data_IF_464887605385
#
_entry.id   IF_464887605385
#
_cell.length_a   1.000
_cell.length_b   1.000
_cell.length_c   1.000
_cell.angle_alpha   90.00
_cell.angle_beta   90.00
_cell.angle_gamma   90.00
#
_symmetry.space_group_name_H-M   'P 1'
#
loop_
_entity.id
_entity.type
_entity.pdbx_description
1 polymer ?
2 non-polymer ?
3 non-polymer ?
4 non-polymer ?
5 non-polymer ?
6 non-polymer ?
7 water ?
#
# COMPACT_ATOMS: atom_id res chain seq x y z
N UNK A 1 -1.60 15.21 -18.55
CA UNK A 1 -2.84 15.93 -18.27
C UNK A 1 -3.71 15.18 -17.26
N UNK A 2 -4.76 14.50 -17.71
CA UNK A 2 -5.61 13.77 -16.78
C UNK A 2 -4.94 12.46 -16.36
N UNK A 3 -5.46 11.84 -15.29
CA UNK A 3 -4.78 10.73 -14.63
C UNK A 3 -4.56 9.55 -15.57
N UNK A 4 -5.57 9.21 -16.38
CA UNK A 4 -5.44 8.05 -17.26
C UNK A 4 -4.39 8.27 -18.33
N UNK A 5 -4.16 9.52 -18.73
CA UNK A 5 -3.08 9.81 -19.68
C UNK A 5 -1.72 9.72 -19.02
N UNK A 6 -1.62 10.26 -17.80
CA UNK A 6 -0.38 10.21 -17.04
C UNK A 6 0.07 8.77 -16.80
N UNK A 7 -0.88 7.84 -16.61
CA UNK A 7 -0.51 6.45 -16.41
C UNK A 7 0.17 5.85 -17.64
N UNK A 8 -0.17 6.34 -18.82
CA UNK A 8 0.40 5.78 -20.04
C UNK A 8 1.71 6.48 -20.40
N UNK A 9 1.74 7.79 -20.25
CA UNK A 9 2.87 8.58 -20.75
C UNK A 9 3.76 9.12 -19.66
N UNK A 10 3.40 8.95 -18.39
CA UNK A 10 4.27 9.40 -17.31
C UNK A 10 5.43 8.45 -17.08
N UNK A 11 6.56 9.01 -16.65
CA UNK A 11 7.77 8.24 -16.45
C UNK A 11 8.43 7.94 -17.78
N UNK A 12 9.59 7.30 -17.72
CA UNK A 12 10.33 6.93 -18.93
C UNK A 12 10.23 5.42 -19.11
N UNK A 13 9.38 4.99 -20.05
CA UNK A 13 9.10 3.56 -20.21
C UNK A 13 9.26 3.12 -21.65
N UNK A 14 10.12 3.79 -22.41
CA UNK A 14 10.50 3.34 -23.75
C UNK A 14 12.01 3.26 -23.81
N UNK A 15 12.52 2.72 -24.91
CA UNK A 15 13.96 2.58 -25.11
C UNK A 15 14.43 3.72 -26.01
N UNK A 16 15.25 4.62 -25.46
CA UNK A 16 15.81 5.68 -26.29
C UNK A 16 16.66 5.12 -27.42
N UNK A 17 17.29 3.96 -27.21
CA UNK A 17 18.25 3.44 -28.17
C UNK A 17 17.54 2.89 -29.41
N UNK A 18 16.74 1.84 -29.26
CA UNK A 18 16.04 1.24 -30.40
C UNK A 18 14.71 1.88 -30.71
N UNK A 19 14.13 2.62 -29.76
CA UNK A 19 12.77 3.08 -29.90
C UNK A 19 11.70 2.09 -29.42
N UNK A 20 12.11 0.93 -28.89
CA UNK A 20 11.15 -0.04 -28.37
C UNK A 20 10.13 0.68 -27.49
N UNK A 21 8.85 0.39 -27.71
CA UNK A 21 7.80 1.13 -27.00
C UNK A 21 7.55 0.60 -25.59
N UNK A 22 8.26 -0.45 -25.17
CA UNK A 22 8.26 -0.93 -23.80
C UNK A 22 9.68 -0.96 -23.27
N UNK A 23 9.81 -0.94 -21.94
CA UNK A 23 11.11 -0.92 -21.31
C UNK A 23 11.83 -2.24 -21.52
N UNK A 24 13.04 -2.26 -22.09
CA UNK A 24 13.77 -3.53 -22.21
C UNK A 24 14.06 -4.10 -20.84
N UNK A 25 14.11 -5.42 -20.77
CA UNK A 25 14.42 -6.13 -19.53
C UNK A 25 15.93 -6.38 -19.50
N UNK A 26 16.63 -5.64 -18.62
CA UNK A 26 18.08 -5.74 -18.50
C UNK A 26 18.41 -6.82 -17.48
N UNK A 27 18.35 -8.07 -17.95
CA UNK A 27 18.74 -9.23 -17.15
C UNK A 27 20.26 -9.29 -17.20
N UNK A 28 20.89 -8.47 -16.36
CA UNK A 28 22.33 -8.24 -16.42
C UNK A 28 22.78 -7.78 -15.04
N UNK A 29 24.03 -8.07 -14.70
CA UNK A 29 24.57 -7.66 -13.41
C UNK A 29 25.60 -6.55 -13.50
N UNK A 30 26.25 -6.36 -14.66
CA UNK A 30 27.35 -5.42 -14.74
C UNK A 30 27.43 -4.86 -16.15
N UNK A 31 28.28 -3.84 -16.31
CA UNK A 31 28.26 -2.98 -17.50
C UNK A 31 29.67 -2.64 -17.95
N UNK A 32 29.90 -2.72 -19.25
CA UNK A 32 31.18 -2.33 -19.83
C UNK A 32 31.51 -0.88 -19.50
N UNK A 33 32.77 -0.63 -19.16
CA UNK A 33 33.28 0.74 -19.04
C UNK A 33 34.29 0.98 -20.15
N UNK A 34 34.12 2.08 -20.89
CA UNK A 34 35.02 2.38 -21.99
C UNK A 34 36.36 2.89 -21.50
N UNK A 35 36.37 3.59 -20.38
CA UNK A 35 37.57 3.95 -19.64
C UNK A 35 37.22 3.81 -18.18
N UNK A 36 38.24 3.63 -17.33
CA UNK A 36 37.97 3.43 -15.92
C UNK A 36 37.19 4.62 -15.39
N UNK A 37 35.98 4.37 -14.87
CA UNK A 37 35.15 5.39 -14.30
C UNK A 37 34.19 6.07 -15.25
N UNK A 38 34.32 5.84 -16.55
CA UNK A 38 33.41 6.43 -17.54
C UNK A 38 32.29 5.42 -17.81
N UNK A 39 31.10 5.72 -17.33
CA UNK A 39 29.93 4.89 -17.56
C UNK A 39 29.16 5.42 -18.76
N UNK A 40 28.86 4.52 -19.71
CA UNK A 40 28.20 4.94 -20.95
C UNK A 40 26.90 5.70 -20.67
N UNK A 41 26.07 5.16 -19.79
CA UNK A 41 24.76 5.73 -19.50
C UNK A 41 24.50 5.81 -18.01
N UNK A 42 25.57 5.81 -17.20
CA UNK A 42 25.43 5.92 -15.77
C UNK A 42 25.28 4.61 -15.03
N UNK A 43 25.36 3.47 -15.72
CA UNK A 43 25.21 2.17 -15.08
C UNK A 43 26.57 1.52 -14.90
N UNK A 44 26.76 0.88 -13.76
CA UNK A 44 28.00 0.17 -13.48
C UNK A 44 27.81 -1.16 -12.76
N UNK A 45 26.74 -1.35 -11.99
CA UNK A 45 26.49 -2.61 -11.29
C UNK A 45 25.02 -2.64 -10.89
N UNK A 46 24.32 -3.75 -11.23
CA UNK A 46 22.86 -3.70 -11.15
C UNK A 46 22.31 -3.54 -9.74
N UNK A 47 23.04 -3.96 -8.68
CA UNK A 47 22.53 -3.67 -7.34
C UNK A 47 22.40 -2.17 -7.14
N UNK A 48 23.39 -1.42 -7.62
CA UNK A 48 23.38 0.04 -7.49
C UNK A 48 22.31 0.68 -8.36
N UNK A 49 22.19 0.23 -9.61
CA UNK A 49 21.16 0.73 -10.51
C UNK A 49 21.09 -0.21 -11.69
N UNK A 50 19.87 -0.43 -12.19
CA UNK A 50 19.55 -1.28 -13.32
C UNK A 50 18.53 -0.53 -14.17
N UNK A 51 18.68 -0.50 -15.50
CA UNK A 51 17.80 0.38 -16.30
C UNK A 51 16.32 0.01 -16.25
N UNK A 52 15.98 -1.28 -16.12
CA UNK A 52 14.56 -1.63 -16.01
C UNK A 52 14.01 -1.18 -14.66
N UNK A 53 14.80 -1.34 -13.60
CA UNK A 53 14.41 -0.83 -12.30
C UNK A 53 14.30 0.69 -12.32
N UNK A 54 15.24 1.37 -13.00
CA UNK A 54 15.14 2.82 -13.13
C UNK A 54 13.83 3.22 -13.77
N UNK A 55 13.36 2.44 -14.76
CA UNK A 55 12.09 2.74 -15.39
C UNK A 55 10.94 2.68 -14.39
N UNK A 56 10.84 1.60 -13.62
CA UNK A 56 9.70 1.56 -12.67
C UNK A 56 9.85 2.64 -11.59
N UNK A 57 11.07 2.98 -11.22
CA UNK A 57 11.28 4.05 -10.24
C UNK A 57 10.82 5.40 -10.79
N UNK A 58 11.07 5.66 -12.09
CA UNK A 58 10.60 6.90 -12.69
C UNK A 58 9.08 6.93 -12.75
N UNK A 59 8.45 5.77 -12.96
CA UNK A 59 6.99 5.74 -12.99
C UNK A 59 6.43 6.10 -11.62
N UNK A 60 6.90 5.45 -10.55
CA UNK A 60 6.28 5.74 -9.26
C UNK A 60 6.60 7.16 -8.81
N UNK A 61 7.78 7.69 -9.14
CA UNK A 61 8.05 9.09 -8.80
C UNK A 61 7.08 10.02 -9.53
N UNK A 62 6.83 9.75 -10.82
CA UNK A 62 5.90 10.59 -11.57
C UNK A 62 4.48 10.49 -11.01
N UNK A 63 4.02 9.27 -10.72
CA UNK A 63 2.62 9.09 -10.33
C UNK A 63 2.33 9.68 -8.96
N UNK A 64 3.34 9.76 -8.10
CA UNK A 64 3.15 10.33 -6.77
C UNK A 64 3.57 11.79 -6.72
N UNK A 65 3.88 12.40 -7.87
CA UNK A 65 4.33 13.79 -7.92
C UNK A 65 5.57 14.01 -7.05
N UNK A 66 6.47 13.03 -7.07
CA UNK A 66 7.75 13.13 -6.39
C UNK A 66 8.88 13.32 -7.39
N UNK A 67 10.09 13.26 -6.87
CA UNK A 67 11.27 13.42 -7.70
C UNK A 67 12.13 12.17 -7.77
N UNK A 68 12.07 11.30 -6.78
CA UNK A 68 12.92 10.12 -6.69
C UNK A 68 12.08 8.91 -6.36
N UNK A 69 12.31 7.82 -7.09
CA UNK A 69 11.65 6.55 -6.83
C UNK A 69 12.66 5.46 -6.53
N UNK A 70 12.21 4.46 -5.78
CA UNK A 70 13.03 3.33 -5.34
C UNK A 70 12.19 2.06 -5.40
N UNK A 71 12.74 1.00 -5.98
CA UNK A 71 12.05 -0.28 -6.10
C UNK A 71 12.75 -1.33 -5.28
N UNK A 72 11.99 -2.00 -4.41
CA UNK A 72 12.49 -2.99 -3.47
C UNK A 72 11.86 -4.35 -3.76
N UNK A 73 12.49 -5.39 -3.23
CA UNK A 73 12.09 -6.77 -3.46
C UNK A 73 10.74 -7.14 -2.84
N UNK A 74 10.17 -6.27 -2.00
CA UNK A 74 8.84 -6.50 -1.41
C UNK A 74 8.41 -5.21 -0.73
N UNK A 75 7.12 -5.12 -0.42
CA UNK A 75 6.65 -4.02 0.42
C UNK A 75 7.36 -3.94 1.76
N UNK A 76 7.56 -5.08 2.42
CA UNK A 76 8.22 -4.97 3.73
C UNK A 76 9.69 -4.64 3.59
N UNK A 77 10.32 -4.93 2.44
CA UNK A 77 11.69 -4.45 2.23
C UNK A 77 11.72 -2.93 2.07
N UNK A 78 10.72 -2.36 1.41
CA UNK A 78 10.60 -0.90 1.32
C UNK A 78 10.44 -0.30 2.71
N UNK A 79 9.54 -0.89 3.51
CA UNK A 79 9.32 -0.41 4.87
C UNK A 79 10.59 -0.52 5.70
N UNK A 80 11.31 -1.65 5.60
CA UNK A 80 12.55 -1.80 6.38
C UNK A 80 13.59 -0.79 5.97
N UNK A 81 13.73 -0.51 4.66
CA UNK A 81 14.67 0.52 4.22
C UNK A 81 14.31 1.87 4.82
N UNK A 82 13.01 2.20 4.86
CA UNK A 82 12.60 3.49 5.41
C UNK A 82 12.86 3.55 6.92
N UNK A 83 12.59 2.46 7.64
CA UNK A 83 12.88 2.43 9.08
C UNK A 83 14.38 2.58 9.33
N UNK A 84 15.21 2.05 8.42
CA UNK A 84 16.65 2.15 8.59
C UNK A 84 17.19 3.57 8.41
N UNK A 85 16.36 4.53 8.02
CA UNK A 85 16.75 5.94 8.10
C UNK A 85 17.07 6.35 9.54
N UNK A 86 16.54 5.63 10.51
CA UNK A 86 16.67 5.99 11.93
C UNK A 86 17.84 5.23 12.58
N UNK A 87 18.21 5.69 13.79
CA UNK A 87 19.27 5.11 14.60
C UNK A 87 18.69 4.49 15.87
N UNK A 88 19.48 3.60 16.47
CA UNK A 88 19.18 3.13 17.83
C UNK A 88 18.88 4.32 18.73
N UNK A 89 17.83 4.21 19.54
CA UNK A 89 17.38 5.28 20.40
C UNK A 89 16.31 6.18 19.81
N UNK A 90 16.12 6.16 18.49
CA UNK A 90 15.06 6.94 17.87
C UNK A 90 13.70 6.26 18.06
N UNK A 91 12.64 7.06 17.99
CA UNK A 91 11.29 6.61 18.25
C UNK A 91 10.38 6.89 17.04
N UNK A 92 9.44 5.96 16.79
CA UNK A 92 8.48 6.05 15.69
C UNK A 92 7.07 5.99 16.25
N UNK A 93 6.21 6.87 15.75
CA UNK A 93 4.76 6.81 16.01
C UNK A 93 4.08 6.21 14.78
N UNK A 94 3.22 5.21 15.00
CA UNK A 94 2.47 4.58 13.91
C UNK A 94 1.00 4.44 14.31
N UNK A 95 0.13 4.26 13.32
CA UNK A 95 -1.27 4.02 13.67
C UNK A 95 -1.40 2.67 14.36
N UNK A 96 -2.42 2.55 15.22
CA UNK A 96 -2.49 1.40 16.12
C UNK A 96 -2.75 0.11 15.37
N UNK A 97 -3.40 0.17 14.23
CA UNK A 97 -3.79 -1.03 13.50
C UNK A 97 -3.00 -1.20 12.20
N UNK A 98 -1.69 -0.89 12.28
CA UNK A 98 -0.83 -0.96 11.11
C UNK A 98 -0.73 -2.42 10.64
N UNK A 99 -0.44 -2.59 9.35
CA UNK A 99 -0.33 -3.92 8.73
C UNK A 99 0.51 -4.87 9.58
N UNK A 100 0.07 -6.13 9.67
CA UNK A 100 0.73 -7.09 10.54
C UNK A 100 2.21 -7.29 10.24
N UNK A 101 2.59 -7.29 8.97
CA UNK A 101 4.00 -7.40 8.65
C UNK A 101 4.79 -6.21 9.16
N UNK A 102 4.21 -5.01 9.08
CA UNK A 102 4.88 -3.84 9.61
C UNK A 102 5.01 -3.93 11.13
N UNK A 103 3.92 -4.30 11.80
CA UNK A 103 3.94 -4.50 13.23
C UNK A 103 5.02 -5.51 13.63
N UNK A 104 5.08 -6.63 12.91
CA UNK A 104 6.03 -7.69 13.22
C UNK A 104 7.47 -7.23 13.01
N UNK A 105 7.74 -6.60 11.86
CA UNK A 105 9.08 -6.09 11.60
C UNK A 105 9.52 -5.13 12.70
N UNK A 106 8.65 -4.20 13.07
CA UNK A 106 9.05 -3.21 14.07
C UNK A 106 9.24 -3.84 15.45
N UNK A 107 8.31 -4.69 15.88
CA UNK A 107 8.36 -5.15 17.26
C UNK A 107 9.22 -6.37 17.47
N UNK A 108 9.55 -7.13 16.41
CA UNK A 108 10.36 -8.31 16.57
C UNK A 108 11.74 -8.20 15.94
N UNK A 109 11.94 -7.27 15.00
CA UNK A 109 13.26 -7.04 14.40
C UNK A 109 13.84 -5.70 14.87
N UNK A 110 13.18 -4.59 14.53
CA UNK A 110 13.85 -3.30 14.73
C UNK A 110 13.93 -2.89 16.19
N UNK A 111 13.04 -3.39 17.06
CA UNK A 111 13.25 -3.08 18.49
C UNK A 111 14.51 -3.75 19.02
N UNK A 112 14.95 -4.85 18.40
CA UNK A 112 16.22 -5.44 18.80
C UNK A 112 17.40 -4.54 18.47
N UNK A 113 17.21 -3.57 17.57
CA UNK A 113 18.24 -2.61 17.22
C UNK A 113 18.04 -1.27 17.90
N UNK A 114 17.22 -1.22 18.94
CA UNK A 114 17.06 -0.01 19.71
C UNK A 114 16.09 1.00 19.14
N UNK A 115 15.37 0.67 18.08
CA UNK A 115 14.29 1.52 17.60
C UNK A 115 13.10 1.35 18.53
N UNK A 116 12.54 2.47 18.99
CA UNK A 116 11.37 2.44 19.86
C UNK A 116 10.12 2.81 19.08
N UNK A 117 9.00 2.15 19.39
CA UNK A 117 7.76 2.36 18.64
C UNK A 117 6.58 2.53 19.60
N UNK A 118 5.66 3.39 19.22
CA UNK A 118 4.36 3.46 19.87
C UNK A 118 3.26 3.44 18.81
N UNK A 119 2.24 2.63 19.07
CA UNK A 119 1.11 2.47 18.16
C UNK A 119 -0.08 3.20 18.78
N UNK A 120 -0.53 4.29 18.14
CA UNK A 120 -1.55 5.14 18.72
C UNK A 120 -2.71 5.30 17.73
N UNK A 121 -3.86 5.73 18.27
CA UNK A 121 -5.04 5.92 17.42
C UNK A 121 -4.94 7.24 16.68
N UNK A 122 -4.48 7.18 15.43
CA UNK A 122 -4.23 8.41 14.69
C UNK A 122 -5.49 8.99 14.04
N UNK A 123 -6.65 8.35 14.21
CA UNK A 123 -7.89 8.93 13.70
C UNK A 123 -8.20 10.27 14.37
N UNK A 124 -7.67 10.52 15.57
CA UNK A 124 -7.64 11.86 16.14
C UNK A 124 -6.18 12.30 16.14
N UNK A 125 -5.85 13.31 15.34
CA UNK A 125 -4.43 13.64 15.17
C UNK A 125 -3.80 14.21 16.44
N UNK A 126 -4.60 14.68 17.39
CA UNK A 126 -3.98 15.12 18.65
C UNK A 126 -3.42 13.96 19.44
N UNK A 127 -3.83 12.73 19.12
CA UNK A 127 -3.19 11.57 19.75
C UNK A 127 -1.72 11.49 19.33
N UNK A 128 -1.42 11.86 18.09
CA UNK A 128 -0.03 11.92 17.64
C UNK A 128 0.73 12.94 18.46
N UNK A 129 0.18 14.15 18.60
CA UNK A 129 0.86 15.20 19.35
C UNK A 129 1.17 14.75 20.77
N UNK A 130 0.21 14.08 21.42
CA UNK A 130 0.49 13.60 22.79
C UNK A 130 1.61 12.56 22.79
N UNK A 131 1.65 11.68 21.78
CA UNK A 131 2.64 10.61 21.78
C UNK A 131 4.05 11.06 21.44
N UNK A 132 4.26 12.30 20.98
CA UNK A 132 5.59 12.72 20.58
C UNK A 132 6.49 12.80 21.80
N UNK A 133 7.64 12.14 21.71
CA UNK A 133 8.67 12.13 22.74
C UNK A 133 9.86 12.96 22.28
N UNK A 134 10.78 13.30 23.19
CA UNK A 134 12.00 13.99 22.76
C UNK A 134 12.79 13.19 21.72
N UNK A 135 12.67 11.87 21.72
CA UNK A 135 13.40 11.01 20.80
C UNK A 135 12.63 10.67 19.53
N UNK A 136 11.38 11.11 19.38
CA UNK A 136 10.60 10.76 18.19
C UNK A 136 11.24 11.38 16.94
N UNK A 137 11.44 10.56 15.91
CA UNK A 137 12.01 11.01 14.65
C UNK A 137 11.13 10.72 13.44
N UNK A 138 10.07 9.93 13.59
CA UNK A 138 9.33 9.48 12.42
C UNK A 138 7.87 9.26 12.80
N UNK A 139 6.98 9.62 11.87
CA UNK A 139 5.55 9.35 11.94
C UNK A 139 5.20 8.53 10.72
N UNK A 140 4.64 7.34 10.92
CA UNK A 140 4.37 6.38 9.85
C UNK A 140 2.89 6.01 9.93
N UNK A 141 2.11 6.34 8.89
CA UNK A 141 0.67 6.06 8.92
C UNK A 141 0.23 5.38 7.65
N UNK A 142 -0.71 4.45 7.79
CA UNK A 142 -1.49 3.94 6.67
C UNK A 142 -2.87 4.57 6.70
N UNK A 143 -3.42 4.89 5.53
CA UNK A 143 -4.82 5.26 5.53
C UNK A 143 -5.42 4.95 4.16
N UNK A 144 -6.54 4.23 4.09
CA UNK A 144 -7.21 3.59 5.22
C UNK A 144 -6.47 2.33 5.66
N UNK A 145 -6.67 1.92 6.90
CA UNK A 145 -5.97 0.80 7.51
C UNK A 145 -6.70 -0.52 7.25
N UNK A 146 -6.06 -1.62 7.67
CA UNK A 146 -6.61 -2.96 7.49
C UNK A 146 -6.87 -3.62 8.83
N UNK A 147 -7.97 -4.39 9.00
CA UNK A 147 -9.05 -4.64 8.04
C UNK A 147 -10.28 -3.78 8.27
N UNK A 148 -10.21 -2.80 9.18
CA UNK A 148 -11.40 -2.02 9.50
C UNK A 148 -11.42 -0.66 8.80
N UNK A 149 -10.44 -0.38 7.95
CA UNK A 149 -10.47 0.79 7.06
C UNK A 149 -10.54 2.11 7.84
N UNK A 150 -9.77 2.23 8.92
CA UNK A 150 -9.71 3.49 9.64
C UNK A 150 -8.94 4.54 8.84
N UNK A 151 -9.44 5.78 8.89
CA UNK A 151 -8.93 6.89 8.08
C UNK A 151 -8.17 7.86 8.98
N UNK A 152 -6.99 8.27 8.53
CA UNK A 152 -6.15 9.25 9.23
C UNK A 152 -5.96 10.48 8.34
N UNK A 153 -6.02 11.66 8.95
CA UNK A 153 -5.88 12.93 8.23
C UNK A 153 -4.43 13.13 7.81
N UNK A 154 -4.15 13.02 6.51
CA UNK A 154 -2.77 13.08 6.02
C UNK A 154 -2.20 14.49 6.15
N UNK A 155 -2.98 15.49 5.74
CA UNK A 155 -2.48 16.87 5.74
C UNK A 155 -2.12 17.32 7.16
N UNK A 156 -3.00 17.03 8.12
CA UNK A 156 -2.70 17.38 9.50
C UNK A 156 -1.51 16.60 10.04
N UNK A 157 -1.39 15.32 9.66
CA UNK A 157 -0.22 14.54 10.08
C UNK A 157 1.07 15.14 9.54
N UNK A 158 1.06 15.58 8.28
CA UNK A 158 2.22 16.23 7.68
C UNK A 158 2.56 17.52 8.42
N UNK A 159 1.54 18.29 8.79
CA UNK A 159 1.78 19.55 9.52
C UNK A 159 2.39 19.28 10.88
N UNK A 160 1.88 18.27 11.59
CA UNK A 160 2.45 17.90 12.89
C UNK A 160 3.91 17.47 12.72
N UNK A 161 4.18 16.63 11.71
CA UNK A 161 5.54 16.15 11.50
C UNK A 161 6.49 17.32 11.19
N UNK A 162 6.04 18.27 10.37
CA UNK A 162 6.87 19.41 10.03
C UNK A 162 7.16 20.24 11.27
N UNK A 163 6.13 20.50 12.08
CA UNK A 163 6.31 21.33 13.26
C UNK A 163 7.26 20.68 14.26
N UNK A 164 7.23 19.35 14.39
CA UNK A 164 8.05 18.67 15.39
C UNK A 164 9.32 18.06 14.83
N UNK A 165 9.67 18.35 13.58
CA UNK A 165 10.90 17.83 13.00
C UNK A 165 10.93 16.33 12.80
N UNK A 166 9.81 15.74 12.36
CA UNK A 166 9.72 14.31 12.13
C UNK A 166 9.73 14.03 10.63
N UNK A 167 10.30 12.88 10.26
CA UNK A 167 10.10 12.34 8.92
C UNK A 167 8.70 11.74 8.86
N UNK A 168 7.87 12.20 7.92
CA UNK A 168 6.53 11.65 7.77
C UNK A 168 6.50 10.66 6.62
N UNK A 169 5.81 9.53 6.83
CA UNK A 169 5.73 8.42 5.89
C UNK A 169 4.27 8.00 5.80
N UNK A 170 3.77 7.82 4.58
CA UNK A 170 2.45 7.25 4.38
C UNK A 170 2.60 5.96 3.58
N UNK A 171 2.04 4.88 4.10
CA UNK A 171 1.86 3.65 3.35
C UNK A 171 0.56 3.81 2.56
N UNK A 172 0.70 4.05 1.25
CA UNK A 172 -0.41 4.41 0.37
C UNK A 172 -0.90 3.20 -0.45
N UNK A 173 -0.63 1.98 0.03
CA UNK A 173 -0.95 0.77 -0.73
C UNK A 173 -2.43 0.68 -1.08
N UNK A 174 -3.30 0.88 -0.10
CA UNK A 174 -4.73 0.61 -0.30
C UNK A 174 -5.38 1.60 -1.26
N UNK A 175 -4.91 2.86 -1.30
CA UNK A 175 -5.54 3.86 -2.16
C UNK A 175 -4.92 3.94 -3.54
N UNK A 176 -3.61 3.65 -3.66
CA UNK A 176 -2.78 3.78 -4.87
C UNK A 176 -2.56 5.24 -5.24
N UNK A 177 -1.56 5.55 -6.09
CA UNK A 177 -1.40 6.94 -6.55
C UNK A 177 -2.54 7.42 -7.42
N UNK A 178 -3.43 6.54 -7.86
CA UNK A 178 -4.53 6.97 -8.71
C UNK A 178 -5.54 7.81 -7.93
N UNK A 179 -5.64 7.60 -6.60
CA UNK A 179 -6.67 8.25 -5.82
C UNK A 179 -6.16 9.13 -4.69
N UNK A 180 -4.93 8.94 -4.25
CA UNK A 180 -4.42 9.62 -3.06
C UNK A 180 -2.93 9.88 -3.27
N UNK A 181 -2.50 11.13 -3.06
CA UNK A 181 -1.11 11.53 -3.32
C UNK A 181 -0.54 12.21 -2.10
N UNK A 182 -0.01 11.45 -1.13
CA UNK A 182 0.46 12.05 0.13
C UNK A 182 1.55 13.08 -0.03
N UNK A 183 2.44 12.94 -1.02
CA UNK A 183 3.50 13.94 -1.18
C UNK A 183 2.91 15.31 -1.47
N UNK A 184 1.77 15.36 -2.16
CA UNK A 184 1.11 16.63 -2.45
C UNK A 184 0.54 17.27 -1.19
N UNK A 185 0.33 16.49 -0.13
CA UNK A 185 -0.19 16.99 1.12
C UNK A 185 0.90 17.27 2.14
N UNK A 186 2.17 17.23 1.73
CA UNK A 186 3.26 17.61 2.59
C UNK A 186 4.02 16.47 3.24
N UNK A 187 3.64 15.22 2.95
CA UNK A 187 4.33 14.06 3.52
C UNK A 187 5.71 13.93 2.88
N UNK A 188 6.69 13.50 3.68
CA UNK A 188 8.06 13.37 3.18
C UNK A 188 8.24 12.17 2.26
N UNK A 189 7.75 10.99 2.68
CA UNK A 189 7.98 9.73 1.97
C UNK A 189 6.65 9.01 1.79
N UNK A 190 6.39 8.50 0.57
CA UNK A 190 5.23 7.65 0.35
C UNK A 190 5.73 6.28 -0.10
N UNK A 191 5.08 5.21 0.37
CA UNK A 191 5.52 3.88 -0.04
C UNK A 191 4.31 3.01 -0.33
N UNK A 192 4.58 1.90 -1.05
CA UNK A 192 3.54 0.98 -1.50
C UNK A 192 4.06 -0.45 -1.42
N UNK A 193 3.16 -1.37 -1.08
CA UNK A 193 3.37 -2.75 -1.50
C UNK A 193 2.85 -2.83 -2.92
N UNK A 194 3.76 -2.81 -3.89
CA UNK A 194 3.37 -2.93 -5.29
C UNK A 194 2.86 -4.32 -5.62
N UNK A 195 3.04 -5.26 -4.70
CA UNK A 195 2.46 -6.60 -4.76
C UNK A 195 0.95 -6.57 -4.96
N UNK A 197 -2.26 -3.54 -5.66
CA UNK A 197 -2.89 -2.89 -6.83
C UNK A 197 -1.96 -2.47 -7.98
N UNK A 198 -0.76 -2.00 -7.65
CA UNK A 198 0.10 -1.43 -8.69
C UNK A 198 0.47 -2.47 -9.72
N UNK A 199 1.07 -3.59 -9.29
CA UNK A 199 1.25 -4.71 -10.19
C UNK A 199 -0.07 -5.23 -10.71
N UNK A 200 -1.02 -5.45 -9.81
CA UNK A 200 -2.41 -5.64 -10.16
C UNK A 200 -2.79 -7.03 -10.64
N UNK A 201 -1.81 -7.93 -10.84
CA UNK A 201 -2.09 -9.22 -11.48
C UNK A 201 -1.61 -10.39 -10.64
N UNK A 202 -1.37 -10.16 -9.34
CA UNK A 202 -1.01 -11.20 -8.39
C UNK A 202 0.21 -11.98 -8.86
N UNK A 203 1.17 -11.30 -9.50
CA UNK A 203 2.30 -12.06 -10.06
C UNK A 203 3.65 -11.40 -9.82
N UNK A 204 3.72 -10.40 -8.93
CA UNK A 204 4.97 -9.74 -8.56
C UNK A 204 4.88 -9.44 -7.08
N UNK A 205 5.95 -9.73 -6.34
CA UNK A 205 6.14 -9.21 -4.99
C UNK A 205 7.15 -8.08 -5.07
N UNK A 206 6.79 -6.90 -4.58
CA UNK A 206 7.62 -5.71 -4.80
C UNK A 206 7.17 -4.59 -3.88
N UNK A 207 8.11 -3.70 -3.56
CA UNK A 207 7.79 -2.46 -2.87
C UNK A 207 8.28 -1.28 -3.67
N UNK A 208 7.58 -0.15 -3.52
CA UNK A 208 7.97 1.09 -4.20
C UNK A 208 7.92 2.24 -3.20
N UNK A 209 8.87 3.16 -3.34
CA UNK A 209 9.00 4.32 -2.46
C UNK A 209 9.22 5.55 -3.33
N UNK A 210 8.59 6.67 -2.98
CA UNK A 210 8.84 7.93 -3.67
C UNK A 210 9.01 9.06 -2.66
N UNK A 211 9.80 10.05 -3.05
CA UNK A 211 9.99 11.24 -2.25
C UNK A 211 10.37 12.41 -3.16
N UNK A 212 10.14 13.62 -2.67
CA UNK A 212 10.63 14.83 -3.32
C UNK A 212 11.86 15.40 -2.63
N UNK A 213 12.28 14.80 -1.52
CA UNK A 213 13.35 15.33 -0.68
C UNK A 213 14.68 14.74 -1.16
N UNK A 214 15.58 15.60 -1.67
CA UNK A 214 16.86 15.14 -2.21
C UNK A 214 17.71 14.45 -1.15
N UNK A 215 17.69 14.97 0.08
CA UNK A 215 18.53 14.39 1.13
C UNK A 215 18.00 13.04 1.60
N UNK A 216 16.68 12.93 1.77
CA UNK A 216 16.11 11.62 2.10
C UNK A 216 16.34 10.63 0.96
N UNK A 217 16.26 11.11 -0.28
CA UNK A 217 16.55 10.23 -1.42
C UNK A 217 17.97 9.71 -1.37
N UNK A 218 18.95 10.58 -1.08
CA UNK A 218 20.33 10.12 -0.98
C UNK A 218 20.47 9.07 0.11
N UNK A 219 19.81 9.29 1.25
CA UNK A 219 19.91 8.33 2.34
C UNK A 219 19.27 6.99 1.97
N UNK A 220 18.12 7.02 1.29
CA UNK A 220 17.47 5.80 0.86
C UNK A 220 18.30 5.06 -0.19
N UNK A 221 18.89 5.80 -1.13
CA UNK A 221 19.74 5.17 -2.13
C UNK A 221 20.91 4.46 -1.46
N UNK A 222 21.52 5.11 -0.45
CA UNK A 222 22.62 4.47 0.26
C UNK A 222 22.17 3.20 0.99
N UNK A 223 21.00 3.26 1.65
CA UNK A 223 20.49 2.07 2.34
C UNK A 223 20.19 0.94 1.35
N UNK A 224 19.55 1.27 0.24
CA UNK A 224 19.24 0.27 -0.77
C UNK A 224 20.52 -0.37 -1.30
N UNK A 225 21.53 0.44 -1.59
CA UNK A 225 22.77 -0.11 -2.13
C UNK A 225 23.50 -0.93 -1.07
N UNK A 226 23.34 -0.60 0.21
CA UNK A 226 24.11 -1.27 1.24
C UNK A 226 23.45 -2.51 1.80
N UNK A 227 22.12 -2.55 1.91
CA UNK A 227 21.42 -3.72 2.40
C UNK A 227 20.74 -4.52 1.28
N UNK A 228 20.63 -3.96 0.09
CA UNK A 228 20.45 -4.78 -1.11
C UNK A 228 19.10 -5.43 -1.34
N UNK A 229 18.03 -4.92 -0.72
CA UNK A 229 16.70 -5.44 -0.98
C UNK A 229 16.09 -4.89 -2.27
N UNK A 230 16.78 -5.07 -3.40
CA UNK A 230 16.40 -4.43 -4.66
C UNK A 230 15.44 -5.31 -5.43
N UNK A 231 14.56 -4.69 -6.19
CA UNK A 231 13.70 -5.42 -7.12
C UNK A 231 14.47 -5.82 -8.37
N UNK A 232 14.27 -7.06 -8.83
CA UNK A 232 14.91 -7.55 -10.04
C UNK A 232 14.28 -6.99 -11.31
N UNK A 233 14.96 -7.17 -12.45
CA UNK A 233 14.48 -6.54 -13.70
C UNK A 233 13.20 -7.13 -14.26
N UNK A 234 13.00 -8.45 -14.18
CA UNK A 234 11.75 -9.01 -14.68
C UNK A 234 10.56 -8.52 -13.87
N UNK A 235 10.70 -8.50 -12.54
CA UNK A 235 9.61 -7.99 -11.71
C UNK A 235 9.40 -6.50 -11.94
N UNK A 236 10.48 -5.73 -12.13
CA UNK A 236 10.32 -4.31 -12.47
C UNK A 236 9.53 -4.14 -13.76
N UNK A 237 9.83 -4.96 -14.78
CA UNK A 237 9.11 -4.88 -16.04
C UNK A 237 7.62 -5.18 -15.85
N UNK A 238 7.31 -6.28 -15.15
CA UNK A 238 5.91 -6.64 -14.93
C UNK A 238 5.18 -5.56 -14.13
N UNK A 239 5.88 -4.85 -13.23
CA UNK A 239 5.24 -3.73 -12.52
C UNK A 239 4.89 -2.60 -13.48
N UNK A 240 5.86 -2.16 -14.30
CA UNK A 240 5.58 -1.10 -15.28
C UNK A 240 4.37 -1.49 -16.13
N UNK A 241 4.36 -2.73 -16.59
CA UNK A 241 3.27 -3.23 -17.43
C UNK A 241 1.94 -3.20 -16.69
N UNK A 242 1.92 -3.66 -15.44
CA UNK A 242 0.67 -3.70 -14.71
C UNK A 242 0.15 -2.32 -14.38
N UNK A 243 1.05 -1.38 -14.12
CA UNK A 243 0.63 -0.03 -13.76
C UNK A 243 -0.09 0.63 -14.92
N UNK A 244 0.25 0.26 -16.17
CA UNK A 244 -0.48 0.83 -17.32
C UNK A 244 -2.01 0.79 -17.14
N UNK A 245 -2.56 -0.30 -16.60
CA UNK A 245 -4.02 -0.43 -16.48
C UNK A 245 -4.55 -0.04 -15.11
N UNK A 246 -3.72 0.56 -14.25
CA UNK A 246 -4.15 0.90 -12.89
C UNK A 246 -5.43 1.72 -12.88
N UNK A 247 -5.51 2.75 -13.73
CA UNK A 247 -6.68 3.60 -13.70
C UNK A 247 -7.95 2.86 -14.08
N UNK A 248 -7.90 2.08 -15.16
CA UNK A 248 -9.07 1.32 -15.57
C UNK A 248 -9.47 0.31 -14.50
N UNK A 249 -8.48 -0.37 -13.90
CA UNK A 249 -8.79 -1.38 -12.90
C UNK A 249 -9.40 -0.75 -11.66
N UNK A 250 -8.81 0.34 -11.16
CA UNK A 250 -9.34 0.99 -9.97
C UNK A 250 -10.74 1.54 -10.21
N UNK A 251 -11.01 2.07 -11.41
CA UNK A 251 -12.35 2.61 -11.67
C UNK A 251 -13.39 1.51 -11.70
N UNK A 252 -13.08 0.36 -12.34
CA UNK A 252 -14.01 -0.76 -12.30
C UNK A 252 -14.23 -1.24 -10.86
N UNK A 253 -13.14 -1.41 -10.11
CA UNK A 253 -13.22 -1.81 -8.71
C UNK A 253 -14.14 -0.87 -7.93
N UNK A 254 -14.02 0.45 -8.18
CA UNK A 254 -14.83 1.41 -7.44
C UNK A 254 -16.32 1.32 -7.78
N UNK A 255 -16.65 1.13 -9.07
CA UNK A 255 -18.06 0.91 -9.41
C UNK A 255 -18.62 -0.28 -8.65
N UNK A 256 -17.83 -1.37 -8.60
CA UNK A 256 -18.29 -2.57 -7.92
C UNK A 256 -18.39 -2.34 -6.41
N UNK A 257 -17.43 -1.64 -5.82
CA UNK A 257 -17.43 -1.37 -4.39
C UNK A 257 -18.73 -0.66 -3.99
N UNK A 258 -19.11 0.37 -4.75
CA UNK A 258 -20.33 1.13 -4.44
C UNK A 258 -21.55 0.22 -4.44
N UNK A 259 -21.71 -0.59 -5.50
CA UNK A 259 -22.90 -1.45 -5.54
C UNK A 259 -22.87 -2.55 -4.48
N UNK A 260 -21.68 -3.11 -4.21
CA UNK A 260 -21.58 -4.18 -3.22
C UNK A 260 -21.94 -3.66 -1.84
N UNK A 261 -21.49 -2.44 -1.51
CA UNK A 261 -21.80 -1.87 -0.21
C UNK A 261 -23.29 -1.64 -0.06
N UNK A 262 -23.95 -1.11 -1.10
CA UNK A 262 -25.41 -0.99 -1.04
C UNK A 262 -26.05 -2.35 -0.69
N UNK A 263 -25.62 -3.41 -1.39
CA UNK A 263 -26.18 -4.73 -1.13
C UNK A 263 -25.93 -5.18 0.31
N UNK A 264 -24.69 -5.01 0.78
CA UNK A 264 -24.34 -5.47 2.13
C UNK A 264 -25.14 -4.73 3.18
N UNK A 265 -25.34 -3.43 2.99
CA UNK A 265 -26.08 -2.64 3.96
C UNK A 265 -27.54 -3.09 4.01
N UNK A 266 -28.10 -3.47 2.85
CA UNK A 266 -29.48 -3.92 2.84
C UNK A 266 -29.66 -5.36 3.34
N UNK A 267 -28.59 -6.17 3.44
CA UNK A 267 -28.80 -7.60 3.62
C UNK A 267 -29.00 -7.95 5.09
N UNK A 268 -30.01 -8.74 5.45
CA UNK A 268 -30.26 -9.04 6.87
C UNK A 268 -29.22 -9.94 7.51
N UNK A 269 -28.42 -10.67 6.74
CA UNK A 269 -27.37 -11.52 7.30
C UNK A 269 -26.07 -10.76 7.55
N UNK A 270 -26.02 -9.47 7.24
CA UNK A 270 -24.81 -8.65 7.41
C UNK A 270 -25.10 -7.61 8.47
N UNK A 271 -24.16 -7.45 9.41
CA UNK A 271 -24.29 -6.39 10.41
C UNK A 271 -23.46 -5.17 10.00
N UNK A 272 -22.38 -4.89 10.72
CA UNK A 272 -21.61 -3.68 10.45
C UNK A 272 -20.79 -3.85 9.17
N UNK A 273 -20.69 -2.76 8.40
CA UNK A 273 -19.88 -2.69 7.19
C UNK A 273 -18.84 -1.60 7.39
N UNK A 274 -17.59 -1.89 6.99
CA UNK A 274 -16.46 -1.00 7.20
C UNK A 274 -15.91 -0.59 5.84
N UNK A 275 -16.05 0.69 5.49
CA UNK A 275 -15.48 1.27 4.28
C UNK A 275 -15.57 2.78 4.34
N UNK A 276 -14.53 3.51 3.89
CA UNK A 276 -14.56 4.98 4.04
C UNK A 276 -15.61 5.68 3.22
N UNK A 277 -16.21 5.01 2.23
CA UNK A 277 -17.26 5.66 1.44
C UNK A 277 -18.57 5.77 2.21
N UNK A 278 -18.73 5.06 3.30
CA UNK A 278 -19.98 5.11 4.07
C UNK A 278 -20.00 6.40 4.87
N UNK A 279 -21.10 7.14 4.77
CA UNK A 279 -21.11 8.52 5.28
C UNK A 279 -21.00 8.58 6.79
N UNK A 280 -21.41 7.53 7.50
CA UNK A 280 -21.27 7.49 8.95
C UNK A 280 -19.92 6.95 9.40
N UNK A 281 -19.05 6.54 8.47
CA UNK A 281 -17.71 6.08 8.82
C UNK A 281 -16.91 7.22 9.44
N UNK A 282 -16.19 6.93 10.52
CA UNK A 282 -15.33 7.93 11.14
C UNK A 282 -14.36 8.49 10.10
N UNK A 283 -14.26 9.83 10.06
CA UNK A 283 -13.34 10.55 9.17
C UNK A 283 -13.69 10.32 7.69
N UNK A 284 -14.97 10.04 7.41
CA UNK A 284 -15.41 10.00 6.01
C UNK A 284 -15.09 11.32 5.31
N UNK A 285 -15.35 12.45 5.98
CA UNK A 285 -15.09 13.75 5.37
C UNK A 285 -13.61 13.96 5.12
N UNK A 286 -12.76 13.53 6.06
CA UNK A 286 -11.32 13.61 5.87
C UNK A 286 -10.88 12.80 4.66
N UNK A 287 -11.42 11.59 4.52
CA UNK A 287 -11.04 10.77 3.38
C UNK A 287 -11.43 11.44 2.08
N UNK A 288 -12.66 11.95 2.01
CA UNK A 288 -13.10 12.57 0.76
C UNK A 288 -12.29 13.82 0.46
N UNK A 289 -11.78 14.49 1.49
CA UNK A 289 -10.93 15.66 1.26
C UNK A 289 -9.52 15.29 0.81
N UNK A 290 -9.03 14.09 1.09
CA UNK A 290 -7.65 13.77 0.71
C UNK A 290 -7.53 12.71 -0.38
N UNK A 291 -8.66 12.22 -0.90
CA UNK A 291 -8.65 11.17 -1.92
C UNK A 291 -9.82 11.43 -2.85
N UNK A 292 -9.66 11.06 -4.13
CA UNK A 292 -10.77 11.23 -5.06
C UNK A 292 -11.34 9.89 -5.53
N UNK A 293 -11.20 8.87 -4.69
CA UNK A 293 -11.81 7.58 -4.93
C UNK A 293 -11.65 6.71 -3.72
N UNK A 294 -11.78 5.40 -3.92
CA UNK A 294 -11.84 4.47 -2.79
C UNK A 294 -10.97 3.24 -3.01
N UNK A 295 -10.56 2.65 -1.89
CA UNK A 295 -9.95 1.33 -1.94
C UNK A 295 -11.02 0.28 -2.25
N UNK A 296 -10.58 -0.85 -2.78
CA UNK A 296 -11.44 -1.98 -3.06
C UNK A 296 -11.58 -2.95 -1.91
N UNK A 297 -10.89 -2.69 -0.79
CA UNK A 297 -10.98 -3.55 0.39
C UNK A 297 -12.20 -3.13 1.20
N UNK A 298 -13.07 -4.10 1.50
CA UNK A 298 -14.25 -3.90 2.34
C UNK A 298 -14.26 -4.99 3.40
N UNK A 299 -14.62 -4.64 4.63
CA UNK A 299 -14.88 -5.64 5.66
C UNK A 299 -16.33 -5.54 6.13
N UNK A 300 -16.90 -6.68 6.51
CA UNK A 300 -18.27 -6.69 6.99
C UNK A 300 -18.48 -7.88 7.90
N UNK A 301 -19.44 -7.74 8.82
CA UNK A 301 -19.72 -8.75 9.82
C UNK A 301 -20.83 -9.69 9.36
N UNK A 302 -20.56 -11.00 9.39
CA UNK A 302 -21.66 -11.96 9.46
C UNK A 302 -21.65 -12.56 10.85
N UNK A 303 -22.49 -13.56 11.10
CA UNK A 303 -22.85 -13.91 12.47
C UNK A 303 -21.68 -14.57 13.21
N UNK A 304 -20.97 -15.50 12.58
CA UNK A 304 -20.01 -16.33 13.32
C UNK A 304 -19.06 -16.99 12.32
N UNK A 305 -18.16 -17.81 12.84
CA UNK A 305 -17.16 -18.48 12.01
C UNK A 305 -17.82 -19.37 10.96
N UNK A 306 -18.83 -20.15 11.38
CA UNK A 306 -19.46 -21.08 10.44
C UNK A 306 -20.15 -20.32 9.30
N UNK A 307 -20.77 -19.18 9.60
CA UNK A 307 -21.36 -18.37 8.55
C UNK A 307 -20.31 -17.84 7.59
N UNK A 308 -19.16 -17.39 8.11
CA UNK A 308 -18.09 -16.91 7.24
C UNK A 308 -17.59 -18.01 6.31
N UNK A 309 -17.35 -19.20 6.86
CA UNK A 309 -16.89 -20.31 6.03
C UNK A 309 -17.93 -20.70 4.99
N UNK A 310 -19.20 -20.71 5.38
CA UNK A 310 -20.26 -21.05 4.43
C UNK A 310 -20.37 -20.00 3.33
N UNK A 311 -20.26 -18.72 3.69
CA UNK A 311 -20.24 -17.64 2.71
C UNK A 311 -19.15 -17.87 1.67
N UNK A 312 -17.95 -18.19 2.15
CA UNK A 312 -16.84 -18.45 1.23
C UNK A 312 -17.16 -19.63 0.31
N UNK A 313 -17.73 -20.70 0.86
CA UNK A 313 -18.02 -21.88 0.04
C UNK A 313 -19.10 -21.61 -0.99
N UNK A 314 -20.06 -20.73 -0.68
CA UNK A 314 -21.22 -20.54 -1.55
C UNK A 314 -20.97 -19.59 -2.71
N UNK A 315 -19.91 -18.78 -2.64
CA UNK A 315 -19.62 -17.85 -3.73
C UNK A 315 -19.00 -18.57 -4.91
N UNK A 316 -19.28 -18.08 -6.12
CA UNK A 316 -18.62 -18.58 -7.31
C UNK A 316 -17.43 -17.74 -7.75
N UNK A 317 -17.46 -16.44 -7.47
CA UNK A 317 -16.50 -15.50 -8.05
C UNK A 317 -15.59 -14.86 -7.02
N UNK A 318 -15.63 -15.31 -5.76
CA UNK A 318 -14.75 -14.79 -4.72
C UNK A 318 -13.78 -15.89 -4.34
N UNK A 319 -12.49 -15.59 -4.42
CA UNK A 319 -11.44 -16.59 -4.31
C UNK A 319 -10.77 -16.51 -2.95
N UNK A 320 -10.70 -17.64 -2.24
CA UNK A 320 -10.08 -17.68 -0.92
C UNK A 320 -8.56 -17.72 -1.10
N UNK A 321 -7.91 -16.62 -0.75
CA UNK A 321 -6.48 -16.51 -0.88
C UNK A 321 -6.05 -15.28 -0.10
N UNK A 322 -4.77 -15.24 0.20
CA UNK A 322 -4.13 -14.06 0.84
C UNK A 322 -3.93 -12.94 -0.19
N UNK A 323 -3.53 -11.75 0.28
CA UNK A 323 -3.22 -10.57 -0.57
C UNK A 323 -4.53 -9.87 -0.97
N UNK A 324 -4.40 -8.74 -1.68
CA UNK A 324 -5.54 -7.91 -2.18
C UNK A 324 -5.12 -7.16 -3.45
N UNK A 325 -6.03 -6.55 -4.18
CA UNK A 325 -5.55 -5.87 -5.37
C UNK A 325 -5.30 -6.76 -6.58
N UNK A 326 -5.85 -7.97 -6.61
CA UNK A 326 -5.78 -8.85 -7.77
C UNK A 326 -6.80 -8.41 -8.83
N UNK A 327 -6.71 -9.02 -10.02
CA UNK A 327 -7.84 -8.85 -10.93
C UNK A 327 -9.03 -9.70 -10.47
N UNK A 328 -8.77 -10.78 -9.73
CA UNK A 328 -9.80 -11.60 -9.10
C UNK A 328 -10.27 -10.96 -7.80
N UNK A 329 -11.56 -11.10 -7.51
CA UNK A 329 -12.04 -10.73 -6.17
C UNK A 329 -11.61 -11.80 -5.17
N UNK A 330 -11.04 -11.35 -4.04
CA UNK A 330 -10.50 -12.25 -3.04
C UNK A 330 -11.30 -12.11 -1.76
N UNK A 331 -11.34 -13.19 -0.98
CA UNK A 331 -12.12 -13.19 0.26
C UNK A 331 -11.28 -13.88 1.34
N UNK A 332 -11.44 -13.40 2.57
CA UNK A 332 -10.65 -13.92 3.68
C UNK A 332 -11.39 -13.66 4.99
N UNK A 333 -10.90 -14.28 6.05
CA UNK A 333 -11.46 -14.13 7.40
C UNK A 333 -10.31 -13.72 8.33
N UNK A 334 -10.16 -12.43 8.63
CA UNK A 334 -9.00 -11.99 9.44
C UNK A 334 -8.80 -12.77 10.72
N UNK A 335 -9.88 -13.09 11.45
CA UNK A 335 -9.71 -13.77 12.74
C UNK A 335 -9.00 -15.09 12.58
N UNK A 336 -9.17 -15.76 11.43
CA UNK A 336 -8.53 -17.05 11.21
C UNK A 336 -7.23 -16.95 10.43
N UNK A 337 -7.03 -15.90 9.65
CA UNK A 337 -5.94 -15.88 8.68
C UNK A 337 -4.87 -14.85 9.00
N UNK A 338 -5.23 -13.72 9.57
CA UNK A 338 -4.26 -12.71 9.90
C UNK A 338 -4.13 -12.45 11.40
N UNK A 339 -5.20 -12.59 12.18
CA UNK A 339 -5.15 -12.26 13.61
C UNK A 339 -5.32 -13.47 14.50
N UNK A 340 -5.01 -14.67 14.01
CA UNK A 340 -5.28 -15.87 14.79
C UNK A 340 -4.38 -15.99 16.02
N UNK A 341 -3.24 -15.30 16.04
CA UNK A 341 -2.36 -15.37 17.20
C UNK A 341 -2.80 -14.45 18.33
N UNK A 342 -3.70 -13.49 18.04
CA UNK A 342 -4.25 -12.62 19.07
C UNK A 342 -5.30 -13.40 19.85
N UNK A 343 -5.32 -13.31 21.18
CA UNK A 343 -6.38 -13.98 21.95
C UNK A 343 -7.77 -13.56 21.50
N UNK A 344 -8.72 -14.50 21.61
CA UNK A 344 -10.05 -14.29 21.06
C UNK A 344 -10.76 -13.10 21.69
N UNK A 345 -10.60 -12.92 23.01
CA UNK A 345 -11.29 -11.80 23.65
C UNK A 345 -10.71 -10.47 23.21
N UNK A 346 -9.39 -10.40 22.99
CA UNK A 346 -8.77 -9.18 22.50
C UNK A 346 -9.16 -8.92 21.04
N UNK A 347 -9.25 -9.98 20.24
CA UNK A 347 -9.78 -9.84 18.89
C UNK A 347 -11.17 -9.22 18.91
N UNK A 348 -12.08 -9.79 19.71
CA UNK A 348 -13.44 -9.26 19.81
C UNK A 348 -13.42 -7.81 20.27
N UNK A 349 -12.59 -7.50 21.25
CA UNK A 349 -12.53 -6.12 21.71
C UNK A 349 -12.08 -5.18 20.60
N UNK A 350 -11.17 -5.63 19.73
CA UNK A 350 -10.70 -4.79 18.64
C UNK A 350 -11.67 -4.75 17.47
N UNK A 351 -12.76 -5.51 17.51
CA UNK A 351 -13.69 -5.54 16.39
C UNK A 351 -13.39 -6.62 15.36
N UNK A 352 -12.35 -7.42 15.56
CA UNK A 352 -12.04 -8.52 14.66
C UNK A 352 -12.84 -9.75 15.10
N UNK A 353 -14.15 -9.71 14.86
CA UNK A 353 -15.02 -10.78 15.31
C UNK A 353 -14.78 -12.05 14.50
N UNK A 354 -15.28 -13.17 15.04
CA UNK A 354 -15.19 -14.43 14.32
C UNK A 354 -15.88 -14.37 12.97
N UNK A 355 -16.94 -13.57 12.85
CA UNK A 355 -17.67 -13.43 11.61
C UNK A 355 -17.22 -12.29 10.71
N UNK A 356 -16.14 -11.59 11.05
CA UNK A 356 -15.67 -10.51 10.20
C UNK A 356 -15.03 -11.08 8.94
N UNK A 357 -15.56 -10.68 7.78
CA UNK A 357 -15.10 -11.12 6.47
C UNK A 357 -14.46 -9.92 5.78
N UNK A 358 -13.34 -10.15 5.10
CA UNK A 358 -12.73 -9.11 4.28
C UNK A 358 -12.79 -9.55 2.83
N UNK A 359 -13.25 -8.66 1.96
CA UNK A 359 -13.17 -8.89 0.53
C UNK A 359 -12.27 -7.83 -0.09
N UNK A 360 -11.52 -8.25 -1.10
CA UNK A 360 -10.78 -7.37 -1.99
C UNK A 360 -11.48 -7.45 -3.33
N UNK A 361 -12.18 -6.39 -3.70
CA UNK A 361 -12.98 -6.37 -4.93
C UNK A 361 -12.04 -6.35 -6.14
N UNK A 362 -12.28 -7.26 -7.09
CA UNK A 362 -11.55 -7.35 -8.33
C UNK A 362 -12.28 -6.68 -9.49
N UNK A 363 -11.95 -7.09 -10.71
CA UNK A 363 -12.47 -6.38 -11.88
C UNK A 363 -13.51 -7.21 -12.65
N UNK A 364 -14.11 -8.21 -12.00
CA UNK A 364 -15.22 -8.92 -12.62
C UNK A 364 -16.41 -7.99 -12.83
N UNK A 365 -17.39 -8.46 -13.61
CA UNK A 365 -18.59 -7.66 -13.84
C UNK A 365 -19.28 -7.30 -12.52
N UNK A 366 -19.69 -6.04 -12.39
CA UNK A 366 -20.28 -5.54 -11.14
C UNK A 366 -21.53 -6.33 -10.76
N UNK A 367 -22.43 -6.53 -11.72
CA UNK A 367 -23.66 -7.27 -11.45
C UNK A 367 -23.37 -8.67 -10.96
N UNK A 368 -22.38 -9.34 -11.58
CA UNK A 368 -22.03 -10.69 -11.15
C UNK A 368 -21.51 -10.71 -9.72
N UNK A 369 -20.63 -9.76 -9.38
CA UNK A 369 -20.07 -9.75 -8.02
C UNK A 369 -21.14 -9.46 -6.98
N UNK A 370 -22.03 -8.50 -7.26
CA UNK A 370 -23.14 -8.21 -6.35
C UNK A 370 -24.06 -9.42 -6.20
N UNK A 371 -24.51 -9.99 -7.33
CA UNK A 371 -25.45 -11.10 -7.28
C UNK A 371 -24.86 -12.32 -6.61
N UNK A 372 -23.59 -12.62 -6.91
CA UNK A 372 -22.92 -13.77 -6.32
C UNK A 372 -22.81 -13.64 -4.81
N UNK A 373 -22.33 -12.47 -4.34
CA UNK A 373 -22.21 -12.30 -2.89
C UNK A 373 -23.59 -12.30 -2.23
N UNK A 374 -24.59 -11.72 -2.88
CA UNK A 374 -25.93 -11.70 -2.30
C UNK A 374 -26.51 -13.10 -2.20
N UNK A 375 -26.43 -13.91 -3.27
CA UNK A 375 -26.97 -15.26 -3.20
C UNK A 375 -26.22 -16.11 -2.18
N UNK A 376 -24.92 -15.88 -2.02
CA UNK A 376 -24.20 -16.62 -0.99
C UNK A 376 -24.66 -16.22 0.41
N UNK A 377 -24.89 -14.91 0.62
CA UNK A 377 -25.40 -14.46 1.90
C UNK A 377 -26.81 -14.98 2.16
N UNK A 378 -27.59 -15.19 1.10
CA UNK A 378 -28.95 -15.72 1.25
C UNK A 378 -28.96 -17.14 1.81
N UNK A 379 -27.86 -17.89 1.66
CA UNK A 379 -27.80 -19.24 2.19
C UNK A 379 -27.54 -19.29 3.69
N UNK A 380 -27.24 -18.17 4.33
CA UNK A 380 -26.88 -18.17 5.75
C UNK A 380 -28.11 -18.33 6.65
#
# INVERSE_FOLDING_TARGET
SNKKTKLIHGGHTTDDYTGAVTTPIYQTSTYLQDDIGDLRQGYEYSRTANPTRSSVESVIATLENGKHGFAFSSGVAAISAVVMLLDKGDHIILNSDVYGGTYRALTKVFTRFGIEVDFVDTTHTDSIVQAIRPTTKMLFIETPSNPLLRVTDIKKSAEIAKEHGLISVVDNTFMTPYYQNPLDLGIDIVLHSATXYLGGHSDVVAGLVATSDDKLAERLAFISNSTGGILGPQDSYLLVRGIKTLGLRMEQINRSVIEIIKMLQAHPAVQQVFHPSIESHLNHDVHMAQADGHTGVIAFEVKNTESAKQLIKATSYYTLAESLGAVESLISVPALMTHASIPADIRAKEGITDGLVRISVGIEDTEDLVDDLKQALDTL
#
